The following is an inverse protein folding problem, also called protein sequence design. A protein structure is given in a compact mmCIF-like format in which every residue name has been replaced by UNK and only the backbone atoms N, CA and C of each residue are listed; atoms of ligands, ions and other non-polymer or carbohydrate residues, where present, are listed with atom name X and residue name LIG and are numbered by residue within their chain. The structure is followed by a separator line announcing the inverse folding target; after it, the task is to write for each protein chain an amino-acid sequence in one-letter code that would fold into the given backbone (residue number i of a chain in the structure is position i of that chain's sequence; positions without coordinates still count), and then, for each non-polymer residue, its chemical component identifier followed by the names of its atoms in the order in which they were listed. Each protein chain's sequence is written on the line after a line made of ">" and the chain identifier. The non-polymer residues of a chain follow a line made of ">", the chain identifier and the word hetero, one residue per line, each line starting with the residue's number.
data_IF_636711398537
#
_entry.id   IF_636711398537
#
_cell.length_a   1.000
_cell.length_b   1.000
_cell.length_c   1.000
_cell.angle_alpha   90.00
_cell.angle_beta   90.00
_cell.angle_gamma   90.00
#
_symmetry.space_group_name_H-M   'P 1'
#
loop_
_entity.id
_entity.type
_entity.pdbx_description
1 polymer ?
#
# COMPACT_ATOMS: atom_id res chain seq x y z
N UNK A 1 -22.14 1.45 0.92
CA UNK A 1 -20.21 1.45 0.92
C UNK A 1 -20.48 2.84 1.22
N UNK A 2 -19.01 3.30 1.93
CA UNK A 2 -18.47 4.41 1.69
C UNK A 2 -16.58 4.85 1.31
N UNK A 3 -16.86 5.67 1.14
CA UNK A 3 -15.10 6.64 0.88
C UNK A 3 -14.18 6.76 2.28
N UNK A 4 -13.30 6.13 3.34
CA UNK A 4 -12.98 6.31 4.23
C UNK A 4 -11.89 6.67 3.87
N UNK A 5 -11.93 8.10 5.53
CA UNK A 5 -10.15 8.79 5.38
C UNK A 5 -9.10 8.43 5.65
N UNK A 6 -8.14 8.50 4.53
CA UNK A 6 -6.87 8.25 4.63
C UNK A 6 -5.70 8.78 5.64
N UNK A 7 -5.21 8.37 6.26
CA UNK A 7 -4.00 8.33 7.18
C UNK A 7 -2.86 9.24 6.59
N UNK A 8 -2.09 9.94 7.35
CA UNK A 8 -1.47 10.41 6.42
C UNK A 8 0.00 10.28 7.81
N UNK A 9 1.13 10.09 7.37
CA UNK A 9 2.20 10.02 7.83
C UNK A 9 2.45 10.56 9.20
N UNK A 10 2.44 9.72 10.32
CA UNK A 10 2.67 10.49 11.67
C UNK A 10 1.48 9.74 12.54
N UNK A 11 0.55 9.14 12.00
CA UNK A 11 -0.12 8.59 12.40
C UNK A 11 0.23 6.81 12.90
N UNK A 12 -0.02 7.03 14.04
CA UNK A 12 0.52 5.89 15.14
C UNK A 12 0.24 4.32 14.30
N UNK A 13 -1.49 4.57 13.95
CA UNK A 13 -1.70 3.24 13.05
C UNK A 13 -0.67 2.59 12.13
N UNK A 14 -0.08 3.64 11.22
CA UNK A 14 0.58 3.72 9.99
C UNK A 14 1.81 2.59 10.63
N UNK A 15 2.68 3.02 12.18
CA UNK A 15 4.04 2.98 12.20
C UNK A 15 4.01 1.51 13.61
N UNK A 16 2.86 0.68 13.86
CA UNK A 16 2.94 -0.33 14.30
C UNK A 16 2.53 -1.56 13.21
N UNK A 17 2.89 -2.46 13.87
CA UNK A 17 2.36 -3.39 13.17
C UNK A 17 1.08 -4.23 13.60
N UNK A 18 0.31 -4.58 12.60
CA UNK A 18 -1.00 -4.63 12.32
C UNK A 18 -1.36 -6.28 13.15
N UNK A 19 -2.60 -6.03 13.43
CA UNK A 19 -2.75 -7.31 14.05
C UNK A 19 -3.28 -8.41 13.48
N UNK A 20 -3.11 -9.87 13.56
CA UNK A 20 -4.38 -10.78 12.78
C UNK A 20 -5.53 -10.42 12.82
N UNK A 21 -6.41 -10.72 11.47
CA UNK A 21 -7.35 -11.10 11.31
C UNK A 21 -8.08 -12.38 11.83
N UNK A 22 -8.91 -12.37 13.05
CA UNK A 22 -9.08 -13.81 13.85
C UNK A 22 -10.84 -14.24 13.22
N UNK A 23 -11.77 -13.51 12.40
CA UNK A 23 -12.67 -13.52 12.02
C UNK A 23 -13.03 -13.30 10.98
N UNK A 24 -13.24 -13.82 10.02
CA UNK A 24 -14.14 -12.90 8.61
C UNK A 24 -15.78 -13.33 8.47
N UNK A 25 -15.87 -11.75 9.38
CA UNK A 25 -17.67 -11.32 9.22
C UNK A 25 -18.22 -10.38 8.73
N UNK A 26 -19.47 -9.87 8.64
CA UNK A 26 -19.75 -8.77 7.80
C UNK A 26 -19.02 -7.56 8.29
N UNK A 27 -18.58 -7.43 9.57
CA UNK A 27 -17.92 -5.98 9.57
C UNK A 27 -16.75 -6.33 8.96
N UNK A 28 -15.86 -7.23 8.84
CA UNK A 28 -14.58 -7.15 7.55
C UNK A 28 -15.09 -7.50 6.24
N UNK A 29 -16.47 -7.46 6.19
CA UNK A 29 -17.17 -7.82 4.20
C UNK A 29 -17.02 -6.14 3.88
N UNK A 30 -17.68 -5.77 5.37
CA UNK A 30 -18.07 -4.09 4.92
C UNK A 30 -16.73 -3.24 4.61
N UNK A 31 -15.94 -3.54 5.86
CA UNK A 31 -14.74 -2.79 5.91
C UNK A 31 -13.47 -3.08 4.70
N UNK A 32 -13.58 -4.19 3.38
CA UNK A 32 -12.53 -4.80 2.77
C UNK A 32 -14.01 -3.50 1.12
N UNK A 33 -14.95 -3.76 1.65
CA UNK A 33 -15.52 -3.35 0.30
C UNK A 33 -15.62 -1.31 0.24
N UNK A 34 -15.49 -0.90 1.61
CA UNK A 34 -15.36 0.59 1.82
C UNK A 34 -13.62 0.43 1.50
N UNK A 35 -12.67 -0.14 1.61
CA UNK A 35 -11.40 -0.30 1.29
C UNK A 35 -11.45 -0.32 -0.21
N UNK A 36 -12.10 -0.87 -0.73
CA UNK A 36 -11.99 -1.11 -2.35
C UNK A 36 -12.67 0.71 -2.61
N UNK A 37 -13.75 1.17 -2.38
CA UNK A 37 -14.53 2.04 -3.01
C UNK A 37 -13.62 3.17 -2.38
N UNK A 38 -12.44 3.28 -1.68
CA UNK A 38 -11.71 4.29 -1.19
C UNK A 38 -10.50 3.99 -1.88
N UNK A 39 -9.61 2.72 -2.19
CA UNK A 39 -8.69 3.05 -3.24
C UNK A 39 -9.03 3.34 -4.50
N UNK A 40 -10.30 2.91 -5.31
CA UNK A 40 -10.65 3.35 -6.30
C UNK A 40 -11.07 4.87 -6.54
N UNK A 41 -11.65 5.98 -5.51
CA UNK A 41 -11.66 6.71 -5.42
C UNK A 41 -10.05 7.61 -5.18
N UNK A 42 -9.54 7.07 -4.60
CA UNK A 42 -7.97 7.41 -4.68
C UNK A 42 -6.89 7.19 -5.64
N UNK A 43 -7.18 7.00 -6.72
CA UNK A 43 -6.73 6.24 -7.35
C UNK A 43 -5.29 5.38 -7.37
N UNK A 44 -5.63 4.45 -6.69
CA UNK A 44 -4.52 3.97 -5.74
C UNK A 44 -4.75 2.33 -6.63
N UNK A 45 -3.55 1.58 -6.28
CA UNK A 45 -3.27 0.31 -6.93
C UNK A 45 -3.12 -0.72 -5.56
N UNK A 46 -3.40 -0.26 -4.18
CA UNK A 46 -3.42 -1.09 -3.08
C UNK A 46 -3.86 -0.29 -2.10
N UNK A 47 -4.28 -0.81 -1.29
CA UNK A 47 -4.82 -0.05 0.10
C UNK A 47 -4.79 -1.14 1.51
N UNK A 48 -4.03 -0.69 2.50
CA UNK A 48 -4.06 -1.35 3.59
C UNK A 48 -4.55 -0.69 4.45
N UNK A 49 -5.45 -1.83 5.88
CA UNK A 49 -6.01 -1.63 6.63
C UNK A 49 -5.59 -0.74 7.68
N UNK A 50 -4.33 -0.49 8.29
CA UNK A 50 -3.79 0.60 8.74
C UNK A 50 -3.74 1.93 7.84
N UNK A 51 -4.05 2.16 6.79
CA UNK A 51 -3.82 3.31 6.19
C UNK A 51 -5.58 3.86 6.58
N UNK A 52 -6.47 3.18 6.49
CA UNK A 52 -7.88 3.23 6.77
C UNK A 52 -8.05 3.85 8.27
N UNK A 53 -7.08 3.59 9.16
CA UNK A 53 -6.82 2.97 10.68
C UNK A 53 -7.35 2.24 11.16
N UNK A 54 -7.42 1.31 10.79
CA UNK A 54 -7.83 -0.44 10.70
C UNK A 54 -6.46 -0.94 10.98
N UNK A 55 -6.34 -1.48 12.13
CA UNK A 55 -5.07 -2.16 12.94
C UNK A 55 -4.93 -3.36 12.60
N UNK A 56 -5.72 -3.95 11.15
CA UNK A 56 -5.78 -5.59 11.25
C UNK A 56 -5.00 -5.58 10.11
N UNK A 57 -4.09 -6.92 10.13
CA UNK A 57 -3.54 -7.55 8.99
C UNK A 57 -3.87 -7.76 7.44
N UNK A 58 -4.54 -6.99 6.55
CA UNK A 58 -4.97 -7.18 5.40
C UNK A 58 -5.02 -5.75 4.65
N UNK A 59 -4.73 -6.25 3.12
CA UNK A 59 -4.73 -5.25 1.65
C UNK A 59 -6.03 -5.58 1.25
N UNK A 60 -5.94 -4.31 0.34
CA UNK A 60 -6.73 -4.75 -0.68
C UNK A 60 -5.84 -3.99 -2.28
N UNK A 61 -5.99 -4.58 -3.51
CA UNK A 61 -5.08 -4.61 -4.65
C UNK A 61 -5.89 -4.63 -5.80
N UNK A 62 -5.64 -3.61 -6.77
CA UNK A 62 -6.11 -3.63 -8.22
C UNK A 62 -5.41 -3.04 -9.10
N UNK A 63 -4.58 -3.83 -10.32
CA UNK A 63 -3.90 -3.96 -10.69
C UNK A 63 -4.28 -3.91 -12.10
N UNK A 64 -4.00 -3.67 -13.23
CA UNK A 64 -3.84 -4.03 -14.40
C UNK A 64 -2.90 -4.34 -14.85
N UNK A 65 -2.12 -5.48 -15.28
CA UNK A 65 -0.73 -5.50 -15.86
C UNK A 65 -1.20 -5.63 -17.16
N UNK A 66 -0.23 -4.59 -18.05
CA UNK A 66 -0.43 -4.39 -19.46
C UNK A 66 -0.13 -5.80 -20.34
N UNK A 67 -1.01 -6.12 -21.46
CA UNK A 67 -0.58 -7.10 -21.89
C UNK A 67 0.36 -6.63 -22.63
N UNK A 68 1.24 -7.43 -23.56
CA UNK A 68 2.13 -7.28 -24.87
C UNK A 68 1.51 -7.22 -26.06
N UNK A 69 1.34 -7.04 -27.44
CA UNK A 69 0.97 -6.80 -28.66
C UNK A 69 -0.20 -8.02 -28.97
N UNK A 70 0.36 -8.66 -28.15
CA UNK A 70 -0.55 -10.34 -28.87
C UNK A 70 -1.00 -10.68 -27.48
N UNK A 71 -1.16 -10.26 -25.93
CA UNK A 71 -2.09 -10.65 -24.95
C UNK A 71 -2.49 -9.78 -24.38
N UNK A 72 -3.96 -9.68 -24.11
CA UNK A 72 -4.58 -9.47 -23.17
C UNK A 72 -4.56 -9.17 -21.78
N UNK A 73 -4.39 -7.77 -21.05
CA UNK A 73 -4.25 -7.33 -19.78
C UNK A 73 -4.78 -8.49 -18.97
N UNK A 74 -3.89 -8.56 -17.83
CA UNK A 74 -4.11 -9.24 -17.14
C UNK A 74 -4.59 -8.34 -15.66
N UNK A 75 -6.00 -8.63 -15.05
CA UNK A 75 -6.46 -8.00 -13.84
C UNK A 75 -6.05 -8.62 -12.56
N UNK A 76 -5.72 -8.02 -12.00
CA UNK A 76 -5.54 -8.51 -10.41
C UNK A 76 -6.25 -7.56 -9.82
N UNK A 77 -7.17 -8.23 -8.95
CA UNK A 77 -7.94 -7.72 -8.33
C UNK A 77 -8.71 -8.79 -6.98
N UNK A 78 -8.28 -8.23 -5.77
CA UNK A 78 -8.30 -9.12 -4.59
C UNK A 78 -7.81 -7.96 -3.47
N UNK A 79 -8.28 -9.12 -2.09
CA UNK A 79 -7.73 -9.19 -1.14
C UNK A 79 -7.30 -10.01 -0.55
N UNK A 80 -6.22 -9.76 0.51
CA UNK A 80 -5.02 -10.70 1.18
C UNK A 80 -5.39 -9.92 2.23
N UNK A 81 -6.16 -11.03 3.07
CA UNK A 81 -6.44 -11.74 4.49
C UNK A 81 -5.04 -12.53 5.06
N UNK A 82 -4.41 -11.98 6.26
CA UNK A 82 -3.28 -12.35 6.58
C UNK A 82 -2.24 -13.03 6.05
N UNK A 83 -1.70 -11.97 4.73
CA UNK A 83 -0.53 -12.34 4.06
C UNK A 83 0.63 -12.86 4.86
N UNK A 84 1.17 -13.66 3.66
CA UNK A 84 3.10 -13.81 4.56
C UNK A 84 3.35 -13.70 2.47
N UNK A 85 4.24 -12.82 2.75
CA UNK A 85 5.37 -12.10 1.62
C UNK A 85 6.60 -12.81 1.45
N UNK A 86 7.08 -13.54 -0.01
CA UNK A 86 8.39 -13.88 -0.02
C UNK A 86 8.79 -13.12 -0.77
N UNK A 87 10.05 -12.63 -0.51
CA UNK A 87 10.49 -11.62 -1.64
C UNK A 87 11.89 -11.99 -2.40
N UNK A 88 12.69 -11.99 -3.52
CA UNK A 88 13.90 -12.03 -3.52
C UNK A 88 14.40 -11.01 -3.13
N UNK A 89 16.02 -11.19 -3.04
CA UNK A 89 16.95 -10.13 -2.43
C UNK A 89 17.25 -9.06 -3.48
N UNK A 90 16.79 -7.77 -2.93
CA UNK A 90 17.20 -6.74 -3.23
C UNK A 90 18.66 -6.32 -4.00
N UNK A 91 18.03 -5.66 -4.90
CA UNK A 91 19.69 -5.07 -5.64
C UNK A 91 20.72 -4.65 -4.37
N UNK A 92 21.56 -4.08 -5.16
CA UNK A 92 22.34 -3.36 -4.43
C UNK A 92 22.55 -2.02 -5.35
N UNK A 93 22.43 -2.09 -6.09
CA UNK A 93 22.33 -0.57 -6.74
C UNK A 93 21.34 0.27 -6.63
N UNK A 94 21.78 2.01 -6.75
CA UNK A 94 20.75 2.92 -6.56
C UNK A 94 19.70 2.41 -7.65
N UNK A 95 18.19 2.87 -7.16
CA UNK A 95 17.28 2.74 -7.92
C UNK A 95 16.70 4.00 -8.96
N UNK A 96 16.45 3.56 -10.31
CA UNK A 96 16.22 4.55 -11.00
C UNK A 96 15.18 5.41 -10.65
N UNK A 97 15.24 6.71 -10.63
CA UNK A 97 14.33 7.93 -10.49
C UNK A 97 12.98 8.15 -11.18
N UNK A 98 13.47 7.00 -12.83
CA UNK A 98 12.51 7.09 -14.29
C UNK A 98 11.33 6.06 -13.71
N UNK A 99 12.44 5.03 -13.67
CA UNK A 99 11.30 3.63 -13.79
C UNK A 99 11.26 2.83 -12.24
N UNK A 100 11.72 3.20 -11.30
CA UNK A 100 11.56 2.42 -9.50
C UNK A 100 10.78 3.87 -8.57
N UNK A 101 10.48 4.99 -9.38
CA UNK A 101 9.59 5.60 -8.23
C UNK A 101 8.16 5.26 -7.63
N UNK A 102 7.87 5.03 -6.52
CA UNK A 102 7.08 4.90 -5.25
C UNK A 102 6.40 5.69 -4.69
N UNK A 103 5.04 5.83 -4.79
CA UNK A 103 4.34 7.02 -3.81
C UNK A 103 3.57 5.90 -2.86
N UNK A 104 3.09 7.08 -1.99
CA UNK A 104 1.85 6.29 -1.24
C UNK A 104 0.71 7.68 -0.96
N UNK A 105 -0.49 6.55 -0.62
CA UNK A 105 -1.88 7.61 -0.07
C UNK A 105 -1.56 8.20 0.90
N UNK A 106 -0.95 7.59 1.93
CA UNK A 106 -0.35 7.99 3.06
C UNK A 106 0.87 8.90 3.04
N UNK A 107 1.76 8.91 2.00
CA UNK A 107 2.43 10.23 1.69
C UNK A 107 2.35 11.09 0.67
N UNK A 108 0.91 11.70 0.28
CA UNK A 108 0.59 11.85 -0.72
C UNK A 108 0.91 13.06 -1.85
N UNK A 109 1.52 13.17 -2.73
CA UNK A 109 1.64 13.74 -4.05
C UNK A 109 3.12 13.92 -4.11
N UNK A 110 3.98 12.78 -3.32
CA UNK A 110 5.41 12.37 -3.74
C UNK A 110 5.58 11.34 -3.66
N UNK A 111 6.62 11.03 -4.44
CA UNK A 111 7.12 9.74 -5.23
C UNK A 111 8.84 10.00 -5.01
N UNK A 112 9.26 9.08 -4.41
CA UNK A 112 10.80 8.37 -4.81
C UNK A 112 11.12 7.32 -4.93
N UNK A 113 12.43 7.13 -5.57
CA UNK A 113 13.04 5.69 -6.17
C UNK A 113 13.22 4.83 -4.94
N UNK A 114 12.42 3.81 -5.01
CA UNK A 114 12.98 2.92 -3.88
C UNK A 114 13.49 1.15 -4.76
N UNK A 115 14.51 0.82 -3.85
CA UNK A 115 14.65 -0.53 -4.61
C UNK A 115 14.06 -1.40 -4.12
N UNK A 116 13.50 -2.60 -5.02
CA UNK A 116 12.88 -3.39 -4.12
C UNK A 116 13.34 -4.77 -4.65
N UNK A 117 12.77 -6.15 -4.09
CA UNK A 117 12.72 -7.45 -4.95
C UNK A 117 12.31 -6.95 -6.13
N UNK A 118 12.62 -7.85 -6.68
CA UNK A 118 12.06 -7.76 -8.51
C UNK A 118 10.75 -9.15 -8.53
N UNK A 119 10.74 -9.96 -7.24
CA UNK A 119 9.63 -11.04 -7.77
C UNK A 119 9.43 -11.19 -6.20
N UNK A 120 7.88 -11.46 -5.96
CA UNK A 120 7.23 -11.85 -5.03
C UNK A 120 6.39 -13.11 -4.77
N UNK A 121 6.19 -13.66 -3.82
CA UNK A 121 5.10 -14.83 -3.67
C UNK A 121 4.53 -14.17 -2.40
N UNK A 122 3.22 -13.52 -2.80
CA UNK A 122 1.98 -13.50 -1.88
C UNK A 122 1.26 -14.75 -1.71
N UNK A 123 0.94 -15.39 -0.42
CA UNK A 123 0.26 -15.95 0.37
C UNK A 123 -0.45 -15.19 1.44
N UNK A 124 -2.19 -15.74 0.94
CA UNK A 124 -2.96 -15.11 1.63
C UNK A 124 -4.29 -15.81 1.74
N UNK A 125 -5.28 -15.39 2.54
CA UNK A 125 -7.36 -16.17 2.16
C UNK A 125 -7.40 -15.18 2.06
N UNK A 126 -8.59 -15.27 1.44
CA UNK A 126 -9.72 -14.22 0.51
C UNK A 126 -11.01 -14.30 1.64
N UNK A 127 -11.67 -13.09 1.42
CA UNK A 127 -13.19 -13.41 1.85
C UNK A 127 -13.91 -14.23 2.06
N UNK A 128 -13.62 -15.44 1.65
CA UNK A 128 -14.63 -16.95 1.79
C UNK A 128 -13.71 -17.76 2.76
N UNK A 129 -12.40 -17.02 3.05
CA UNK A 129 -11.74 -17.73 4.23
C UNK A 129 -10.31 -19.27 3.32
N UNK A 130 -11.08 -19.19 1.43
CA UNK A 130 -10.02 -20.14 0.90
C UNK A 130 -8.58 -19.54 0.36
N UNK A 131 -7.48 -20.30 1.02
CA UNK A 131 -6.54 -19.82 1.25
C UNK A 131 -6.22 -19.74 -0.91
N UNK A 132 -5.23 -18.96 -0.87
CA UNK A 132 -4.79 -18.35 -2.21
C UNK A 132 -3.24 -17.86 -2.36
N UNK A 133 -2.16 -18.33 -3.25
CA UNK A 133 -1.09 -18.42 -3.54
C UNK A 133 -0.66 -17.23 -5.14
N UNK A 134 0.08 -15.98 -5.49
CA UNK A 134 0.21 -15.06 -6.05
C UNK A 134 1.73 -15.40 -6.27
N UNK A 135 2.04 -15.49 -7.29
CA UNK A 135 3.53 -15.61 -7.77
C UNK A 135 3.40 -14.28 -8.94
N UNK A 136 4.16 -13.44 -8.51
CA UNK A 136 4.23 -11.37 -8.97
C UNK A 136 5.76 -11.21 -9.24
N UNK A 137 6.02 -10.57 -10.70
CA UNK A 137 6.87 -9.89 -10.61
C UNK A 137 7.25 -8.41 -10.71
N UNK A 138 8.10 -7.19 -11.19
CA UNK A 138 8.17 -6.29 -11.72
C UNK A 138 7.05 -5.45 -10.77
N UNK A 139 6.08 -4.49 -11.37
CA UNK A 139 5.19 -3.47 -10.74
C UNK A 139 4.36 -4.34 -9.69
N UNK A 140 3.55 -5.84 -9.89
CA UNK A 140 3.00 -6.24 -9.39
C UNK A 140 3.32 -6.69 -7.81
N UNK A 141 4.70 -7.11 -7.98
CA UNK A 141 5.43 -7.63 -6.56
C UNK A 141 5.83 -6.57 -5.84
N UNK A 142 6.07 -5.22 -6.74
CA UNK A 142 6.46 -3.90 -5.81
C UNK A 142 5.46 -2.98 -5.35
N UNK A 143 4.02 -3.65 -5.75
CA UNK A 143 2.34 -3.29 -5.18
C UNK A 143 2.33 -4.33 -3.48
N UNK A 144 2.58 -5.29 -3.76
CA UNK A 144 2.38 -6.34 -2.76
C UNK A 144 3.59 -5.87 -1.12
N UNK A 145 4.92 -5.75 -1.95
CA UNK A 145 6.04 -5.38 -0.91
C UNK A 145 5.05 -4.16 -0.14
N UNK A 146 4.48 -3.06 -0.80
CA UNK A 146 4.66 -1.91 -0.71
C UNK A 146 3.24 -2.15 0.32
N UNK A 147 2.43 -2.93 0.40
CA UNK A 147 0.77 -3.34 1.22
C UNK A 147 1.41 -4.18 2.54
N UNK A 148 2.23 -5.00 1.83
CA UNK A 148 3.25 -5.86 3.47
C UNK A 148 3.80 -4.65 4.16
N UNK A 149 4.56 -3.72 4.15
CA UNK A 149 5.13 -2.86 4.69
C UNK A 149 4.23 -1.99 5.26
N UNK A 150 3.12 -1.92 4.89
CA UNK A 150 1.86 -1.00 6.02
C UNK A 150 1.44 -2.20 7.02
N UNK A 151 1.07 -3.30 7.02
CA UNK A 151 1.16 -4.60 7.88
C UNK A 151 2.20 -4.27 8.85
N UNK A 152 3.42 -4.15 8.62
CA UNK A 152 4.34 -4.35 9.49
C UNK A 152 4.57 -2.78 10.09
N UNK A 153 4.10 -1.82 9.87
CA UNK A 153 3.90 -0.47 10.25
C UNK A 153 5.24 0.16 9.94
N UNK A 154 5.42 0.06 8.21
CA UNK A 154 6.33 1.10 7.92
C UNK A 154 5.81 1.79 6.71
N UNK A 155 6.19 2.82 6.32
CA UNK A 155 5.82 3.44 5.34
C UNK A 155 7.28 3.31 4.46
N UNK A 156 6.56 3.79 2.44
CA UNK A 156 8.37 3.39 1.83
C UNK A 156 8.79 4.55 1.72
N UNK A 157 8.55 5.93 2.49
CA UNK A 157 9.50 6.75 2.82
C UNK A 157 10.18 6.03 4.07
N UNK A 158 10.06 5.23 4.80
CA UNK A 158 11.27 5.05 5.95
C UNK A 158 12.14 4.02 5.37
N UNK A 159 12.08 3.54 4.52
CA UNK A 159 12.63 2.65 3.60
C UNK A 159 13.68 3.47 2.68
N UNK A 160 13.89 4.92 2.78
CA UNK A 160 14.32 5.58 1.66
C UNK A 160 15.85 6.04 2.37
N UNK A 161 16.72 5.87 1.71
CA UNK A 161 18.25 6.67 2.05
C UNK A 161 18.37 7.42 2.56
N UNK A 162 19.30 8.17 2.88
CA UNK A 162 19.56 9.13 3.90
C UNK A 162 19.17 10.47 2.91
N UNK A 163 19.54 10.83 1.75
CA UNK A 163 19.48 11.77 0.53
C UNK A 163 17.64 12.05 0.68
N UNK A 164 16.94 11.01 0.31
CA UNK A 164 15.45 11.38 0.29
C UNK A 164 15.03 11.35 1.97
N UNK A 165 15.68 10.66 2.71
CA UNK A 165 15.16 10.92 4.17
C UNK A 165 15.14 12.28 4.50
N UNK A 166 16.34 13.19 3.95
CA UNK A 166 16.04 14.39 4.45
C UNK A 166 15.12 15.40 4.10
N UNK A 167 14.46 15.15 2.54
CA UNK A 167 13.76 15.71 2.04
C UNK A 167 12.03 15.57 2.40
N UNK A 168 12.09 13.97 2.92
CA UNK A 168 11.43 13.46 3.28
C UNK A 168 10.47 14.72 4.79
N UNK A 169 11.77 14.94 5.75
CA UNK A 169 11.73 15.26 6.86
C UNK A 169 11.23 16.98 7.24
N UNK A 170 11.88 17.49 5.29
CA UNK A 170 11.52 18.64 5.28
C UNK A 170 10.21 19.00 4.80
N UNK A 171 9.51 17.91 3.95
CA UNK A 171 7.97 17.98 3.33
C UNK A 171 7.07 17.50 4.64
N UNK A 172 7.67 16.92 5.29
CA UNK A 172 6.79 16.33 6.59
C UNK A 172 6.41 17.61 7.52
N UNK A 173 7.63 18.52 7.93
CA UNK A 173 7.44 19.67 8.89
C UNK A 173 6.83 20.69 7.66
N UNK A 174 6.82 20.63 6.36
CA UNK A 174 6.10 21.89 5.93
C UNK A 174 4.85 21.50 5.62
N UNK A 175 4.20 20.37 5.85
CA UNK A 175 2.57 19.98 5.55
C UNK A 175 2.67 19.49 6.74
N UNK A 176 2.78 19.83 8.26
CA UNK A 176 2.68 19.66 9.27
C UNK A 176 2.22 18.17 9.97
N UNK A 177 3.12 17.08 8.61
CA UNK A 177 2.70 15.71 9.21
C UNK A 177 3.78 15.37 9.85
N UNK A 178 4.15 13.84 10.31
CA UNK A 178 4.69 13.29 11.03
C UNK A 178 4.39 13.55 12.70
N UNK A 179 3.35 13.74 12.72
CA UNK A 179 2.88 14.13 13.76
C UNK A 179 1.17 13.07 14.10
N UNK A 180 0.49 13.18 14.70
CA UNK A 180 -0.87 12.32 14.72
C UNK A 180 -1.82 13.64 14.12
N UNK A 181 -2.97 12.61 14.01
CA UNK A 181 -4.07 13.86 14.23
C UNK A 181 -4.49 13.99 12.26
N UNK A 182 -3.39 13.52 11.56
CA UNK A 182 -3.75 13.91 9.73
C UNK A 182 -4.56 13.01 9.52
N UNK A 183 -4.93 13.19 8.17
CA UNK A 183 -6.18 11.70 7.31
C UNK A 183 -6.66 13.43 6.19
N UNK A 184 -6.97 12.41 4.87
CA UNK A 184 -7.51 13.38 3.77
C UNK A 184 -8.97 12.16 3.36
N UNK A 185 -9.68 12.87 3.32
CA UNK A 185 -10.84 11.78 2.60
C UNK A 185 -10.72 12.25 1.10
N UNK A 186 -10.42 11.27 0.30
CA UNK A 186 -10.85 10.78 -1.53
C UNK A 186 -11.83 11.06 -1.95
N UNK A 187 -12.06 11.70 -2.93
CA UNK A 187 -13.25 13.05 -3.83
C UNK A 187 -13.64 13.94 -3.19
N UNK A 188 -13.06 14.24 -1.78
CA UNK A 188 -13.27 15.58 -0.78
C UNK A 188 -12.57 16.51 -0.55
N UNK A 189 -11.37 16.15 -0.40
CA UNK A 189 -10.24 16.93 0.26
C UNK A 189 -9.39 17.11 -1.77
N UNK A 190 -9.22 18.03 -1.58
CA UNK A 190 -8.01 18.70 -2.90
C UNK A 190 -6.56 18.71 -2.13
N UNK A 191 -6.00 17.60 -2.58
CA UNK A 191 -3.91 17.48 -2.04
C UNK A 191 -3.31 18.40 -2.96
N UNK A 192 -3.60 19.53 -3.52
CA UNK A 192 -2.77 19.81 -5.16
C UNK A 192 -3.85 21.63 -4.50
N UNK A 193 -4.27 22.09 -3.92
CA UNK A 193 -4.83 23.10 -3.69
C UNK A 193 -4.17 23.55 -2.75
#
# INVERSE_FOLDING_TARGET
>A
MAVLPIRISGEPVLHSPAEPVREIDDTLRTLVADMYETMDAAPGVGLAGPQVGVPLRLFVFSYVEPGDEAEADVVYRGVAINPELFITPTSTEPADPDTESEGCLSFPGERFPLVRGDAAILRAVDLDGEPFEIEAEGWLARIFQHEFDHLEGRLYVDRLDRVYGRVVQKIERKRGWGVPGNAWLPGVDDLDA
#
